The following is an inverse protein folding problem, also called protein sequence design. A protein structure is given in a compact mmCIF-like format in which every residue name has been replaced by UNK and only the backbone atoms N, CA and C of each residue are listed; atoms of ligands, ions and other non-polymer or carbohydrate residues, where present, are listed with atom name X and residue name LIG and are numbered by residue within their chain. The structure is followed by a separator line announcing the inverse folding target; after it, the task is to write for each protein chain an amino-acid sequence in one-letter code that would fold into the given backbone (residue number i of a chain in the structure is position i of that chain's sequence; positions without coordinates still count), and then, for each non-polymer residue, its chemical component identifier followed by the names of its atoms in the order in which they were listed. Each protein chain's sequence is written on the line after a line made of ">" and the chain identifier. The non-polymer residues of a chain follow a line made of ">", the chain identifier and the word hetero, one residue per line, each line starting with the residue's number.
data_IF_259068985413
#
_entry.id   IF_259068985413
#
_cell.length_a   1.000
_cell.length_b   1.000
_cell.length_c   1.000
_cell.angle_alpha   90.00
_cell.angle_beta   90.00
_cell.angle_gamma   90.00
#
_symmetry.space_group_name_H-M   'P 1'
#
loop_
_entity.id
_entity.type
_entity.pdbx_description
1 polymer ?
#
# COMPACT_ATOMS: atom_id res chain seq x y z
N UNK A 1 -13.58 -20.98 -28.67
CA UNK A 1 -14.31 -20.59 -28.61
C UNK A 1 -14.14 -18.68 -28.45
N UNK A 2 -14.23 -17.76 -29.19
CA UNK A 2 -14.07 -16.28 -28.61
C UNK A 2 -15.21 -15.92 -27.79
N UNK A 3 -15.18 -15.74 -26.76
CA UNK A 3 -16.37 -15.10 -26.11
C UNK A 3 -16.98 -13.74 -26.80
N UNK A 4 -18.05 -13.53 -26.81
CA UNK A 4 -18.77 -12.70 -27.67
C UNK A 4 -18.80 -11.86 -26.41
N UNK A 5 -18.22 -10.71 -26.54
CA UNK A 5 -18.13 -9.60 -25.63
C UNK A 5 -19.22 -9.00 -25.26
N UNK A 6 -20.16 -9.00 -24.37
CA UNK A 6 -21.45 -8.46 -24.46
C UNK A 6 -21.22 -7.40 -24.40
N UNK A 7 -22.53 -6.80 -24.95
CA UNK A 7 -22.27 -4.86 -25.39
C UNK A 7 -22.21 -4.36 -23.95
N UNK A 8 -21.15 -3.50 -24.14
CA UNK A 8 -21.20 -2.90 -22.99
C UNK A 8 -22.42 -1.97 -22.47
N UNK A 9 -22.78 -2.01 -21.49
CA UNK A 9 -24.11 -1.74 -20.65
C UNK A 9 -23.96 -0.09 -20.55
N UNK A 10 -25.25 0.37 -20.82
CA UNK A 10 -25.58 1.88 -20.47
C UNK A 10 -24.97 2.27 -19.02
N UNK A 11 -23.87 3.43 -19.35
CA UNK A 11 -23.49 4.20 -18.34
C UNK A 11 -24.75 4.00 -17.38
N UNK A 12 -24.50 3.46 -16.42
CA UNK A 12 -25.33 3.75 -15.02
C UNK A 12 -24.49 4.20 -14.23
N UNK A 13 -25.21 5.57 -13.65
CA UNK A 13 -24.80 5.94 -12.54
C UNK A 13 -24.53 5.18 -11.48
N UNK A 14 -22.72 4.77 -10.60
CA UNK A 14 -23.03 4.23 -9.38
C UNK A 14 -23.59 3.88 -8.46
N UNK A 15 -24.22 2.70 -8.07
CA UNK A 15 -25.60 2.59 -6.68
C UNK A 15 -24.99 3.64 -6.07
N UNK A 16 -25.85 4.04 -5.16
CA UNK A 16 -25.50 4.34 -3.76
C UNK A 16 -24.62 3.96 -2.99
N UNK A 17 -24.64 2.66 -3.09
CA UNK A 17 -23.79 1.64 -2.05
C UNK A 17 -22.47 1.39 -2.57
N UNK A 18 -22.28 1.49 -4.16
CA UNK A 18 -21.02 1.78 -4.47
C UNK A 18 -20.28 2.90 -3.99
N UNK A 19 -20.72 4.02 -3.80
CA UNK A 19 -20.53 5.53 -3.54
C UNK A 19 -19.95 5.43 -1.68
N UNK A 20 -20.92 4.75 -1.05
CA UNK A 20 -20.83 4.61 0.52
C UNK A 20 -19.49 3.64 0.51
N UNK A 21 -19.51 2.72 -0.61
CA UNK A 21 -17.79 2.09 -0.42
C UNK A 21 -16.53 1.92 -0.57
N UNK A 22 -16.81 3.72 -1.27
CA UNK A 22 -15.30 4.09 -0.91
C UNK A 22 -15.52 5.72 -0.41
N UNK A 23 -16.50 5.77 0.37
CA UNK A 23 -16.82 7.10 1.39
C UNK A 23 -15.41 7.91 2.03
N UNK A 24 -14.73 6.91 2.51
CA UNK A 24 -13.55 7.26 3.55
C UNK A 24 -12.42 8.05 2.37
N UNK A 25 -12.54 7.17 1.21
CA UNK A 25 -11.13 7.64 0.60
C UNK A 25 -11.72 9.04 -0.70
N UNK A 26 -13.03 9.27 -0.63
CA UNK A 26 -13.52 10.54 -1.60
C UNK A 26 -13.26 11.71 -0.59
N UNK A 27 -13.69 11.39 0.85
CA UNK A 27 -13.80 12.40 1.55
C UNK A 27 -12.15 12.74 1.87
N UNK A 28 -11.39 12.14 1.87
CA UNK A 28 -10.03 12.43 1.83
C UNK A 28 -9.23 12.90 0.71
N UNK A 29 -9.75 12.76 -0.47
CA UNK A 29 -9.36 12.98 -1.67
C UNK A 29 -10.43 14.27 -2.81
N UNK A 30 -11.16 14.70 -1.47
CA UNK A 30 -11.86 16.19 -0.99
C UNK A 30 -11.12 17.06 -0.55
N UNK A 31 -10.64 16.48 0.75
CA UNK A 31 -10.21 17.04 1.65
C UNK A 31 -8.68 17.30 1.08
N UNK A 32 -7.74 16.61 -0.14
CA UNK A 32 -6.61 17.08 -0.27
C UNK A 32 -7.02 17.69 -1.55
N UNK A 33 -7.77 18.06 -2.45
CA UNK A 33 -8.27 18.85 -3.03
C UNK A 33 -8.14 20.32 -2.44
N UNK A 34 -9.28 20.67 -1.49
CA UNK A 34 -9.54 21.61 -0.70
C UNK A 34 -8.45 21.98 -0.54
N UNK A 35 -7.38 21.41 -0.03
CA UNK A 35 -5.82 21.93 0.86
C UNK A 35 -5.23 22.93 -0.28
N UNK A 36 -5.18 21.91 -1.89
CA UNK A 36 -4.56 22.78 -2.81
C UNK A 36 -5.05 23.86 -3.23
N UNK A 37 -6.01 24.30 -3.24
CA UNK A 37 -6.86 25.52 -3.41
C UNK A 37 -7.02 25.90 -2.03
N UNK A 38 -6.82 25.89 -0.91
CA UNK A 38 -6.70 26.35 0.45
C UNK A 38 -4.85 27.10 0.22
N UNK A 39 -4.28 26.06 -0.25
CA UNK A 39 -2.56 26.85 -0.20
C UNK A 39 -2.37 27.80 -1.34
N UNK A 40 -3.45 27.62 -2.11
CA UNK A 40 -3.50 28.98 -3.19
C UNK A 40 -3.45 30.48 -2.53
N UNK A 41 -4.77 30.21 -1.53
CA UNK A 41 -4.78 31.30 -1.37
C UNK A 41 -4.57 31.68 0.23
N UNK A 42 -3.97 30.76 0.67
CA UNK A 42 -3.42 31.03 2.47
C UNK A 42 -1.98 31.68 2.31
N UNK A 43 -2.12 32.88 2.97
CA UNK A 43 -0.42 33.47 2.97
C UNK A 43 0.58 32.59 3.84
N UNK A 44 1.99 32.38 3.96
CA UNK A 44 2.85 31.85 4.12
C UNK A 44 3.08 31.73 5.80
N UNK A 45 2.68 32.94 6.13
CA UNK A 45 2.89 32.94 7.86
C UNK A 45 1.49 32.55 8.41
N UNK A 46 0.23 31.90 7.89
CA UNK A 46 -0.39 31.18 8.44
C UNK A 46 -0.62 29.75 7.60
N UNK A 47 0.02 29.38 7.05
CA UNK A 47 0.14 27.22 6.46
C UNK A 47 0.07 26.83 7.68
N UNK A 48 0.79 26.78 8.90
CA UNK A 48 -0.09 26.15 9.92
C UNK A 48 -1.79 25.78 10.10
N UNK A 49 -2.54 26.37 10.08
CA UNK A 49 -3.73 26.35 9.50
C UNK A 49 -4.30 24.91 8.67
N UNK A 50 -3.31 24.96 7.31
CA UNK A 50 -3.51 23.64 6.43
C UNK A 50 -3.05 22.55 7.39
N UNK A 51 -2.17 22.38 8.46
CA UNK A 51 -2.12 20.97 8.94
C UNK A 51 -3.67 20.97 9.39
N UNK A 52 -4.33 22.00 10.60
CA UNK A 52 -5.50 21.93 11.12
C UNK A 52 -6.79 21.30 10.14
N UNK A 53 -6.90 21.60 8.65
CA UNK A 53 -7.63 21.25 7.82
C UNK A 53 -7.44 19.98 7.48
N UNK A 54 -5.90 19.51 7.44
CA UNK A 54 -5.73 18.16 6.82
C UNK A 54 -6.01 17.19 8.40
N UNK A 55 -6.11 17.15 9.15
CA UNK A 55 -6.52 16.79 10.37
C UNK A 55 -7.87 16.75 10.21
N UNK A 56 -8.84 17.50 10.08
CA UNK A 56 -10.18 17.23 9.55
C UNK A 56 -10.29 16.65 8.69
N UNK A 57 -9.79 16.56 8.04
CA UNK A 57 -10.01 15.75 6.66
C UNK A 57 -9.81 14.35 7.26
N UNK A 58 -8.38 14.41 8.08
CA UNK A 58 -8.46 12.52 8.37
C UNK A 58 -9.24 12.41 9.37
N UNK A 59 -9.76 13.18 10.18
CA UNK A 59 -11.06 12.74 11.38
C UNK A 59 -11.97 12.23 10.59
N UNK A 60 -12.27 13.20 9.42
CA UNK A 60 -13.26 12.65 8.99
C UNK A 60 -13.52 11.32 8.31
N UNK A 61 -12.43 10.69 7.79
CA UNK A 61 -11.89 9.21 6.91
C UNK A 61 -11.91 8.33 8.07
N UNK A 62 -11.38 8.70 8.98
CA UNK A 62 -11.30 7.64 10.38
C UNK A 62 -12.72 7.40 10.81
N UNK A 63 -13.66 8.56 11.24
CA UNK A 63 -14.81 8.18 11.26
C UNK A 63 -15.56 7.04 10.87
N UNK A 64 -15.44 7.44 9.38
CA UNK A 64 -16.25 6.68 8.76
C UNK A 64 -15.45 5.43 8.02
N UNK A 65 -14.26 5.50 8.57
CA UNK A 65 -14.02 3.97 8.14
C UNK A 65 -14.08 3.07 9.80
N UNK A 66 -14.25 3.77 11.34
CA UNK A 66 -14.38 3.33 12.00
C UNK A 66 -16.39 2.62 11.53
N UNK A 67 -17.22 3.62 11.41
CA UNK A 67 -18.67 3.43 10.94
C UNK A 67 -18.42 1.81 9.81
N UNK A 68 -17.73 2.12 8.55
CA UNK A 68 -18.05 1.30 7.76
C UNK A 68 -17.67 0.18 8.01
N UNK A 69 -16.51 -0.44 9.17
CA UNK A 69 -16.13 -1.75 9.99
C UNK A 69 -17.23 -2.34 10.61
N UNK A 70 -18.44 -1.72 11.12
CA UNK A 70 -19.45 -1.89 11.57
C UNK A 70 -20.28 -2.35 10.20
N UNK A 71 -20.78 -1.41 9.24
CA UNK A 71 -21.84 -1.45 8.27
C UNK A 71 -21.05 -3.02 7.09
N UNK A 72 -19.71 -3.74 7.03
CA UNK A 72 -18.94 -3.93 6.05
C UNK A 72 -20.22 -5.62 6.14
N UNK A 73 -20.26 -6.39 7.52
CA UNK A 73 -21.07 -6.64 8.05
C UNK A 73 -20.01 -8.35 7.61
N UNK A 74 -20.42 -9.27 6.44
CA UNK A 74 -19.90 -10.14 6.16
C UNK A 74 -19.02 -10.16 4.95
N UNK A 75 -18.68 -8.43 4.87
CA UNK A 75 -18.02 -8.04 3.16
C UNK A 75 -18.97 -8.32 2.32
N UNK A 76 -18.90 -7.09 1.07
CA UNK A 76 -18.85 -7.22 0.00
C UNK A 76 -18.27 -6.71 -1.00
N UNK A 77 -17.63 -6.49 -2.27
CA UNK A 77 -17.52 -5.58 -3.25
C UNK A 77 -18.18 -4.98 -4.19
N UNK A 78 -17.89 -3.81 -4.41
CA UNK A 78 -18.18 -2.59 -4.94
C UNK A 78 -17.31 -2.23 -6.42
N UNK A 79 -17.96 -1.22 -7.48
CA UNK A 79 -17.54 -1.03 -8.84
C UNK A 79 -17.32 -2.27 -8.97
N UNK A 80 -18.30 -3.38 -9.62
CA UNK A 80 -18.38 -4.00 -10.16
C UNK A 80 -17.18 -5.36 -9.81
N UNK A 81 -16.89 -5.21 -8.89
CA UNK A 81 -15.91 -6.14 -7.99
C UNK A 81 -14.45 -5.83 -7.89
N UNK A 82 -14.37 -4.66 -8.43
CA UNK A 82 -13.21 -3.79 -8.56
C UNK A 82 -12.39 -3.49 -7.29
N UNK A 83 -12.89 -3.13 -5.99
CA UNK A 83 -12.81 -3.00 -5.00
C UNK A 83 -13.81 -3.59 -3.85
N UNK A 84 -13.22 -4.09 -2.59
CA UNK A 84 -13.81 -4.71 -1.59
C UNK A 84 -13.89 -3.71 -0.67
N UNK A 85 -14.87 -4.25 0.09
CA UNK A 85 -15.76 -3.15 1.39
C UNK A 85 -15.77 -4.44 2.20
N UNK A 86 -14.68 -4.31 3.07
CA UNK A 86 -14.82 -5.35 4.47
C UNK A 86 -14.42 -4.95 5.30
N UNK A 87 -14.05 -5.93 6.34
CA UNK A 87 -13.39 -5.53 7.54
C UNK A 87 -12.18 -5.19 7.85
N UNK A 88 -11.44 -5.55 6.61
CA UNK A 88 -10.33 -5.95 6.54
C UNK A 88 -9.52 -4.11 6.03
N UNK A 89 -10.13 -4.14 5.24
CA UNK A 89 -9.74 -2.77 4.58
C UNK A 89 -9.84 -1.83 5.06
N UNK A 90 -11.52 -1.97 5.94
CA UNK A 90 -11.93 -0.71 7.08
C UNK A 90 -10.87 -0.48 8.08
N UNK A 91 -10.19 -1.71 8.99
CA UNK A 91 -9.11 -2.16 10.26
C UNK A 91 -7.94 -1.38 9.23
N UNK A 92 -7.36 -1.59 8.04
CA UNK A 92 -6.40 -1.01 7.26
C UNK A 92 -6.40 0.36 7.26
N UNK A 93 -7.46 1.19 6.30
CA UNK A 93 -7.81 2.52 5.97
C UNK A 93 -7.71 2.92 7.76
N UNK A 94 -7.87 2.75 8.80
CA UNK A 94 -8.09 3.43 10.36
C UNK A 94 -6.83 3.46 10.76
N UNK A 95 -5.71 2.28 10.38
CA UNK A 95 -4.41 2.29 10.45
C UNK A 95 -3.66 3.32 9.70
N UNK A 96 -4.02 3.74 8.56
CA UNK A 96 -3.38 4.63 7.56
C UNK A 96 -3.74 6.03 7.85
N UNK A 97 -4.98 5.94 8.34
CA UNK A 97 -5.35 7.61 8.53
C UNK A 97 -4.45 7.84 9.67
N UNK A 98 -4.66 6.91 10.64
CA UNK A 98 -4.28 7.41 12.01
C UNK A 98 -2.41 7.72 12.29
N UNK A 99 -1.84 6.96 11.21
CA UNK A 99 -0.53 7.05 11.00
C UNK A 99 -0.50 7.74 10.10
N UNK A 100 -0.87 9.01 8.92
CA UNK A 100 -1.49 10.44 8.59
C UNK A 100 -1.67 11.40 9.45
N UNK A 101 -2.43 11.45 10.33
CA UNK A 101 -2.82 12.12 11.02
C UNK A 101 -1.78 12.34 12.48
N UNK A 102 -0.75 11.22 12.80
CA UNK A 102 0.39 11.70 13.93
C UNK A 102 1.69 12.25 13.13
N UNK A 103 1.83 11.98 11.69
CA UNK A 103 2.93 12.38 10.43
C UNK A 103 2.64 14.15 10.81
N UNK A 104 1.34 14.26 10.43
CA UNK A 104 0.44 15.80 10.36
C UNK A 104 0.76 16.22 11.56
N UNK A 105 0.58 16.02 12.68
CA UNK A 105 1.10 16.41 13.92
C UNK A 105 2.12 17.09 14.67
N UNK A 106 2.91 16.29 14.18
CA UNK A 106 4.44 16.48 14.20
C UNK A 106 5.06 16.96 13.41
N UNK A 107 4.64 17.33 11.94
CA UNK A 107 5.23 18.32 10.92
C UNK A 107 5.65 19.69 11.24
N UNK A 108 4.29 20.08 11.56
CA UNK A 108 4.35 21.60 11.73
C UNK A 108 5.63 22.55 12.44
N UNK A 109 5.86 21.37 13.30
CA UNK A 109 7.05 21.91 14.14
C UNK A 109 8.32 21.94 13.52
N UNK A 110 8.42 20.90 12.92
CA UNK A 110 9.75 20.25 12.27
C UNK A 110 10.20 21.18 11.32
N UNK A 111 8.74 21.12 10.36
CA UNK A 111 9.13 22.27 9.09
C UNK A 111 9.40 23.63 9.17
N UNK A 112 8.90 23.74 10.35
CA UNK A 112 9.01 25.39 10.76
C UNK A 112 10.35 25.43 10.95
N UNK A 113 10.79 24.52 11.84
CA UNK A 113 12.49 25.28 12.16
C UNK A 113 13.40 24.74 11.13
N UNK A 114 13.17 24.12 9.73
CA UNK A 114 13.54 23.81 8.71
C UNK A 114 13.57 24.68 7.79
N UNK A 115 12.61 25.57 8.12
CA UNK A 115 12.53 26.74 6.83
C UNK A 115 11.59 26.78 5.91
N UNK A 116 11.03 25.11 6.00
CA UNK A 116 10.08 24.17 4.74
C UNK A 116 8.63 24.68 5.02
N UNK A 117 7.96 25.90 4.46
CA UNK A 117 6.73 26.12 4.39
C UNK A 117 5.57 26.34 3.56
N UNK A 118 6.02 25.10 3.21
CA UNK A 118 5.17 24.84 1.72
C UNK A 118 3.62 23.81 2.25
N UNK A 119 2.58 24.34 1.65
CA UNK A 119 1.50 23.56 2.40
C UNK A 119 0.81 22.46 1.47
N UNK A 120 1.45 22.59 -0.19
CA UNK A 120 2.25 21.02 -0.94
C UNK A 120 2.13 19.99 -0.06
N UNK A 121 2.81 20.20 1.39
CA UNK A 121 2.92 18.94 1.94
C UNK A 121 2.09 18.34 2.77
N UNK A 122 1.10 19.03 2.94
CA UNK A 122 -0.03 18.36 3.61
C UNK A 122 -1.02 17.44 2.86
N UNK A 123 -0.96 18.17 1.65
CA UNK A 123 -1.83 17.90 0.40
C UNK A 123 -1.13 16.60 -0.36
N UNK A 124 0.01 16.56 -0.30
CA UNK A 124 1.18 15.36 -0.86
C UNK A 124 0.89 14.19 0.47
N UNK A 125 1.06 14.55 1.37
CA UNK A 125 0.65 13.42 2.39
C UNK A 125 -0.92 12.95 2.44
N UNK A 126 -2.26 14.02 2.30
CA UNK A 126 -3.49 13.27 1.81
C UNK A 126 -3.59 12.23 0.66
N UNK A 127 -2.71 12.66 -0.13
CA UNK A 127 -3.00 12.32 -1.87
C UNK A 127 -2.32 10.67 -1.73
N UNK A 128 -1.12 10.56 -0.56
CA UNK A 128 -0.52 9.49 -0.45
C UNK A 128 -1.43 8.50 0.11
N UNK A 129 -1.77 9.38 1.49
CA UNK A 129 -2.67 7.95 2.20
C UNK A 129 -3.98 7.96 1.33
N UNK A 130 -4.61 8.24 0.45
CA UNK A 130 -5.96 7.98 -0.23
C UNK A 130 -5.40 7.10 -1.30
N UNK A 131 -4.21 6.84 -2.17
CA UNK A 131 -3.53 5.70 -2.74
C UNK A 131 -3.60 4.24 -1.84
N UNK A 132 -3.00 4.86 -0.72
CA UNK A 132 -2.81 3.48 0.24
C UNK A 132 -4.05 3.18 0.68
N UNK A 133 -5.14 3.92 0.98
CA UNK A 133 -6.63 3.59 1.44
C UNK A 133 -6.98 2.50 0.58
N UNK A 134 -7.04 3.13 -0.99
CA UNK A 134 -7.62 2.63 -2.41
C UNK A 134 -6.46 1.20 -2.57
N UNK A 135 -5.55 1.03 -2.12
CA UNK A 135 -4.81 -0.17 -2.08
C UNK A 135 -4.82 -1.56 -1.35
N UNK A 136 -5.18 -0.64 -0.09
CA UNK A 136 -6.00 -1.64 0.99
C UNK A 136 -7.07 -2.15 0.52
N UNK A 137 -7.67 -1.50 0.39
CA UNK A 137 -9.30 -1.74 -0.51
C UNK A 137 -9.16 -2.21 -1.92
N UNK A 138 -8.06 -2.48 -2.55
CA UNK A 138 -8.41 -3.32 -4.35
C UNK A 138 -8.59 -4.80 -4.11
N UNK A 139 -9.45 -4.87 -4.81
CA UNK A 139 -9.88 -6.15 -5.58
C UNK A 139 -9.54 -6.60 -6.61
N UNK A 140 -8.70 -5.91 -7.50
CA UNK A 140 -8.46 -5.83 -9.10
C UNK A 140 -7.05 -5.56 -9.22
N UNK A 141 -6.36 -6.14 -9.88
CA UNK A 141 -5.12 -6.05 -10.80
C UNK A 141 -4.56 -4.32 -11.03
N UNK A 142 -5.68 -3.51 -11.71
CA UNK A 142 -6.14 -2.36 -12.06
C UNK A 142 -5.64 -1.34 -11.06
N UNK A 143 -6.40 -1.37 -10.06
CA UNK A 143 -7.04 -0.63 -8.80
C UNK A 143 -5.74 -0.85 -8.16
N UNK A 144 -4.86 -1.66 -7.93
CA UNK A 144 -4.22 -1.73 -7.26
C UNK A 144 -2.64 -1.07 -7.50
N UNK A 145 -2.57 -1.29 -9.21
CA UNK A 145 -1.56 -0.46 -9.79
C UNK A 145 -1.61 1.06 -9.65
N UNK A 146 -2.64 1.09 -10.29
CA UNK A 146 -3.21 2.58 -9.95
C UNK A 146 -3.46 3.84 -8.30
N UNK A 147 -3.18 2.91 -7.39
CA UNK A 147 -3.39 2.98 -5.92
C UNK A 147 -1.65 3.00 -5.69
N UNK A 148 -1.23 1.72 -6.29
CA UNK A 148 0.60 1.53 -5.96
C UNK A 148 1.47 3.25 -6.68
N UNK A 149 0.92 3.73 -7.85
CA UNK A 149 1.13 4.78 -8.52
C UNK A 149 1.16 5.72 -8.42
N UNK A 150 -0.41 6.15 -7.51
CA UNK A 150 -0.69 7.44 -6.77
C UNK A 150 -0.15 8.28 -5.67
N UNK A 151 0.37 6.89 -4.48
CA UNK A 151 0.67 6.50 -3.18
C UNK A 151 2.25 6.91 -3.67
N UNK A 152 3.06 6.34 -5.11
CA UNK A 152 4.40 6.84 -5.20
C UNK A 152 4.57 7.34 -5.62
N UNK A 153 4.15 8.27 -6.14
CA UNK A 153 4.33 9.79 -7.11
C UNK A 153 4.43 10.79 -5.86
N UNK A 154 3.18 10.49 -5.27
CA UNK A 154 3.53 11.68 -4.03
C UNK A 154 4.44 11.38 -2.92
N UNK A 155 5.10 10.01 -2.22
CA UNK A 155 5.93 9.88 -1.83
C UNK A 155 7.55 10.60 -2.45
N UNK A 156 7.50 10.38 -4.02
CA UNK A 156 8.92 10.37 -4.64
C UNK A 156 8.92 12.17 -4.37
N UNK A 157 7.60 12.84 -4.16
CA UNK A 157 7.94 14.24 -4.41
C UNK A 157 8.14 14.54 -2.54
N UNK A 158 7.43 13.68 -1.93
CA UNK A 158 7.58 13.87 -0.47
C UNK A 158 9.25 13.29 0.03
N UNK A 159 9.79 12.66 -0.48
CA UNK A 159 11.12 12.20 -0.65
C UNK A 159 12.14 13.46 -0.91
N UNK A 160 12.02 13.82 -1.80
CA UNK A 160 12.48 15.48 -1.82
C UNK A 160 12.17 17.17 -1.50
N UNK A 161 11.17 16.99 -0.92
CA UNK A 161 10.45 18.11 -0.28
C UNK A 161 11.72 18.57 0.31
N UNK A 162 12.90 18.71 0.72
CA UNK A 162 13.87 19.55 1.19
C UNK A 162 14.41 19.65 -0.31
N UNK A 163 14.15 21.03 -0.63
CA UNK A 163 14.59 20.76 -2.23
C UNK A 163 16.33 21.43 -2.01
N UNK A 164 16.54 22.36 -1.11
CA UNK A 164 17.94 22.52 -0.86
C UNK A 164 18.71 21.51 -0.60
N UNK A 165 18.45 20.50 -0.34
CA UNK A 165 19.43 19.23 0.53
C UNK A 165 19.56 18.20 -0.44
N UNK A 166 21.46 18.79 -1.05
CA UNK A 166 21.28 17.24 -2.04
C UNK A 166 21.02 15.74 -1.23
N UNK A 167 21.27 15.63 -0.38
CA UNK A 167 20.67 14.25 0.16
C UNK A 167 19.09 14.17 0.04
N UNK A 168 18.42 15.12 -0.09
CA UNK A 168 16.80 14.49 -0.21
C UNK A 168 17.05 14.91 -1.52
N UNK A 169 17.46 15.39 -2.39
CA UNK A 169 17.10 15.95 -3.98
C UNK A 169 17.92 14.06 -4.81
N UNK A 170 18.66 13.46 -3.78
CA UNK A 170 19.41 11.81 -4.01
C UNK A 170 18.80 10.90 -3.82
N UNK A 171 17.79 11.04 -2.58
CA UNK A 171 16.87 10.29 -2.23
C UNK A 171 16.08 10.18 -2.87
N UNK A 172 15.20 11.36 -3.75
CA UNK A 172 13.75 11.22 -4.07
C UNK A 172 14.58 10.84 -5.80
N UNK A 173 15.48 11.06 -6.26
CA UNK A 173 15.92 10.56 -7.53
C UNK A 173 16.13 9.13 -7.34
N UNK A 174 16.60 8.66 -6.60
CA UNK A 174 16.93 7.12 -5.99
C UNK A 174 15.84 6.16 -5.95
N UNK A 175 14.73 6.57 -4.86
CA UNK A 175 13.84 6.35 -4.93
C UNK A 175 12.68 6.54 -6.19
N UNK A 176 12.60 7.65 -7.29
CA UNK A 176 12.16 7.18 -8.20
C UNK A 176 12.34 6.38 -9.31
N UNK A 177 13.33 5.93 -9.48
CA UNK A 177 13.89 5.61 -10.61
C UNK A 177 14.14 3.98 -10.24
N UNK A 178 14.56 3.72 -8.88
CA UNK A 178 14.36 2.41 -8.53
C UNK A 178 12.60 1.74 -8.47
N UNK A 179 12.15 3.01 -8.19
CA UNK A 179 10.36 2.73 -7.78
C UNK A 179 9.64 2.32 -9.03
N UNK A 180 9.94 3.22 -10.34
CA UNK A 180 9.26 3.08 -11.26
C UNK A 180 10.44 1.58 -12.06
N UNK A 181 11.23 1.26 -11.96
CA UNK A 181 11.57 -0.01 -12.24
C UNK A 181 10.64 -1.11 -11.56
N UNK A 182 10.93 -1.10 -10.36
CA UNK A 182 10.02 -1.62 -9.36
C UNK A 182 8.42 -1.90 -10.12
N UNK A 183 7.87 -0.70 -10.45
CA UNK A 183 6.10 -0.82 -10.95
C UNK A 183 6.06 -1.21 -12.12
N UNK A 184 7.58 -1.08 -12.97
CA UNK A 184 7.43 -2.38 -14.54
C UNK A 184 7.70 -3.42 -14.30
N UNK A 185 8.31 -4.16 -13.15
CA UNK A 185 7.62 -5.24 -12.86
C UNK A 185 6.78 -6.20 -12.35
N UNK A 186 5.87 -4.82 -11.73
CA UNK A 186 4.45 -5.50 -11.14
C UNK A 186 3.86 -5.51 -11.91
N UNK A 187 3.77 -4.22 -13.27
CA UNK A 187 2.81 -4.03 -14.08
C UNK A 187 2.94 -5.49 -15.56
N UNK A 188 4.20 -5.69 -15.85
CA UNK A 188 4.36 -6.86 -16.69
C UNK A 188 4.06 -7.74 -15.84
N UNK A 189 4.47 -8.21 -14.80
CA UNK A 189 3.87 -9.25 -13.96
C UNK A 189 1.98 -9.54 -13.64
N UNK A 190 1.64 -8.35 -13.37
CA UNK A 190 0.26 -8.18 -14.29
C UNK A 190 -0.38 -8.70 -15.52
N UNK A 191 0.57 -8.17 -16.36
CA UNK A 191 0.04 -8.38 -17.67
C UNK A 191 0.12 -9.78 -18.28
N UNK A 192 0.83 -10.04 -17.51
CA UNK A 192 1.56 -11.84 -18.13
C UNK A 192 -0.11 -12.57 -17.49
N UNK A 193 -0.09 -12.35 -15.95
CA UNK A 193 -1.45 -13.12 -14.95
C UNK A 193 -2.86 -12.57 -15.89
N UNK A 194 -2.84 -11.95 -16.23
CA UNK A 194 -4.06 -11.33 -16.97
C UNK A 194 -4.21 -11.93 -18.62
N UNK A 195 -3.10 -12.45 -19.41
CA UNK A 195 -2.84 -13.03 -20.46
C UNK A 195 -2.89 -14.45 -20.35
N UNK A 196 -2.97 -14.90 -19.33
CA UNK A 196 -3.39 -16.57 -18.62
C UNK A 196 -4.69 -16.58 -18.30
N UNK A 197 -5.25 -15.71 -17.69
CA UNK A 197 -6.58 -15.60 -16.68
C UNK A 197 -7.75 -15.02 -17.95
N UNK A 198 -7.83 -13.95 -18.31
CA UNK A 198 -8.11 -12.94 -18.88
C UNK A 198 -8.93 -11.97 -17.68
N UNK A 199 -8.82 -12.22 -16.58
CA UNK A 199 -9.48 -11.30 -16.04
C UNK A 199 -8.43 -10.24 -14.95
N UNK A 200 -8.97 -9.17 -14.30
CA UNK A 200 -8.35 -8.63 -13.50
C UNK A 200 -8.37 -8.16 -12.31
N UNK A 201 -10.11 -9.23 -12.13
CA UNK A 201 -10.26 -9.17 -10.19
C UNK A 201 -9.94 -10.18 -9.89
N UNK A 202 -9.12 -10.19 -8.38
CA UNK A 202 -8.62 -10.91 -7.75
C UNK A 202 -9.40 -12.43 -7.62
N UNK A 203 -10.85 -12.07 -7.65
CA UNK A 203 -11.73 -13.39 -7.32
C UNK A 203 -11.76 -14.52 -8.20
N UNK A 204 -11.65 -13.91 -9.66
CA UNK A 204 -11.76 -14.43 -11.10
C UNK A 204 -11.04 -15.19 -11.22
N UNK A 205 -9.48 -13.77 -10.90
CA UNK A 205 -7.87 -14.49 -11.22
C UNK A 205 -8.20 -16.31 -10.56
N UNK A 206 -8.30 -16.12 -9.27
CA UNK A 206 -8.54 -16.88 -8.07
C UNK A 206 -8.95 -18.54 -8.91
N UNK A 207 -11.09 -18.34 -9.26
CA UNK A 207 -11.69 -19.04 -9.82
C UNK A 207 -10.75 -19.94 -11.31
N UNK A 208 -10.14 -19.45 -11.98
CA UNK A 208 -10.08 -19.81 -13.00
C UNK A 208 -8.48 -20.82 -12.61
N UNK A 209 -7.48 -20.10 -11.97
CA UNK A 209 -6.53 -20.91 -11.37
C UNK A 209 -6.84 -21.96 -10.67
N UNK A 210 -7.67 -22.18 -9.84
CA UNK A 210 -8.35 -23.62 -8.91
C UNK A 210 -9.01 -24.70 -9.99
N UNK A 211 -9.18 -24.17 -10.83
CA UNK A 211 -10.18 -25.32 -12.69
C UNK A 211 -9.18 -25.55 -13.20
N UNK A 212 -8.06 -25.28 -13.33
CA UNK A 212 -6.30 -25.60 -14.34
C UNK A 212 -5.04 -25.33 -13.55
N UNK A 213 -4.74 -26.44 -12.16
CA UNK A 213 -3.84 -26.11 -11.80
C UNK A 213 -2.40 -26.29 -12.11
N UNK A 214 -2.40 -26.84 -13.82
CA UNK A 214 -1.19 -27.00 -14.19
C UNK A 214 -0.43 -25.31 -14.69
N UNK A 215 0.77 -24.88 -13.89
CA UNK A 215 1.11 -24.13 -13.73
C UNK A 215 2.12 -23.38 -15.42
N UNK A 216 1.47 -22.90 -16.09
CA UNK A 216 2.35 -22.47 -17.39
C UNK A 216 3.34 -21.49 -17.01
N UNK A 217 4.95 -22.04 -16.90
CA UNK A 217 5.86 -20.80 -16.39
C UNK A 217 5.50 -19.53 -16.92
N UNK A 218 4.64 -18.92 -18.07
CA UNK A 218 4.38 -17.80 -18.00
C UNK A 218 4.15 -16.71 -16.76
N UNK A 219 2.63 -17.93 -16.32
CA UNK A 219 1.89 -17.54 -15.09
C UNK A 219 2.96 -17.39 -14.01
N UNK A 220 3.71 -18.57 -13.95
CA UNK A 220 4.84 -18.17 -12.60
C UNK A 220 5.70 -17.19 -12.36
N UNK A 221 6.05 -16.95 -14.04
CA UNK A 221 6.70 -15.88 -13.83
C UNK A 221 6.00 -14.22 -14.14
N UNK A 222 4.65 -14.30 -14.27
CA UNK A 222 3.43 -12.77 -13.91
C UNK A 222 3.26 -13.08 -12.31
N UNK A 223 3.61 -14.22 -11.93
CA UNK A 223 3.30 -14.12 -10.12
C UNK A 223 4.44 -13.73 -9.28
N UNK A 224 5.57 -14.12 -10.18
CA UNK A 224 7.09 -13.66 -9.11
C UNK A 224 7.55 -12.10 -9.32
N UNK A 225 7.03 -11.85 -10.90
CA UNK A 225 7.50 -10.26 -11.22
C UNK A 225 5.95 -9.47 -10.20
N UNK A 226 4.83 -9.75 -10.14
CA UNK A 226 4.10 -9.18 -9.30
C UNK A 226 4.24 -9.41 -7.82
N UNK A 227 5.51 -10.71 -7.17
CA UNK A 227 6.03 -10.16 -5.87
C UNK A 227 7.40 -9.59 -5.94
N UNK A 228 8.24 -9.34 -7.18
CA UNK A 228 8.84 -8.30 -6.81
C UNK A 228 8.57 -6.95 -6.92
N UNK A 229 7.60 -6.61 -7.34
CA UNK A 229 6.69 -4.93 -7.03
C UNK A 229 6.40 -4.78 -5.69
N UNK A 230 5.66 -5.88 -5.13
CA UNK A 230 5.31 -6.01 -3.70
C UNK A 230 6.19 -5.87 -2.63
N UNK A 231 7.39 -6.59 -2.95
CA UNK A 231 8.54 -6.79 -2.07
C UNK A 231 9.67 -5.60 -2.13
N UNK A 232 9.63 -4.71 -2.96
CA UNK A 232 10.04 -3.31 -3.26
C UNK A 232 9.52 -2.34 -2.17
N UNK A 233 8.27 -2.81 -2.42
CA UNK A 233 7.17 -1.80 -1.77
C UNK A 233 7.17 -2.08 -0.12
N UNK A 234 7.40 -3.37 0.29
CA UNK A 234 7.59 -3.54 1.95
C UNK A 234 8.96 -3.65 2.48
N UNK A 235 9.85 -3.02 1.03
CA UNK A 235 11.48 -2.83 1.71
C UNK A 235 12.43 -4.29 1.77
N UNK A 236 11.58 -5.73 1.24
CA UNK A 236 12.05 -6.97 1.42
C UNK A 236 13.39 -6.94 0.57
N UNK A 237 14.26 -7.82 1.23
CA UNK A 237 15.61 -8.09 0.30
C UNK A 237 14.98 -9.37 -0.52
N UNK A 238 15.79 -9.16 -1.91
CA UNK A 238 16.94 -8.14 -2.23
C UNK A 238 16.65 -7.03 -2.83
N UNK A 239 15.05 -6.48 -2.63
CA UNK A 239 14.60 -5.51 -3.33
C UNK A 239 14.88 -4.20 -2.08
N UNK A 240 15.77 -4.47 -1.28
CA UNK A 240 15.53 -3.46 -0.14
C UNK A 240 16.38 -2.24 0.05
N UNK A 241 17.29 -2.37 -1.33
CA UNK A 241 18.21 -0.89 -1.86
C UNK A 241 18.06 0.23 -1.54
N UNK A 242 17.03 0.84 -2.32
CA UNK A 242 16.44 2.30 -1.94
C UNK A 242 16.48 2.54 -0.42
N UNK A 243 15.32 1.57 0.59
CA UNK A 243 14.87 2.22 2.00
C UNK A 243 16.15 2.63 2.81
N UNK A 244 16.95 2.55 3.20
CA UNK A 244 18.15 2.90 3.89
C UNK A 244 18.88 4.36 3.02
N UNK A 245 18.88 4.68 2.24
CA UNK A 245 19.22 5.87 1.45
C UNK A 245 18.03 6.83 1.59
N UNK A 246 17.07 6.44 1.01
CA UNK A 246 15.81 7.08 0.79
C UNK A 246 15.57 7.71 2.67
N UNK A 247 15.35 7.13 3.37
CA UNK A 247 15.17 7.21 4.78
C UNK A 247 15.80 8.15 5.50
N UNK A 248 17.02 7.86 5.27
CA UNK A 248 18.19 8.43 5.16
C UNK A 248 18.34 10.21 4.81
N UNK A 249 17.86 10.59 3.72
CA UNK A 249 17.90 11.84 2.81
C UNK A 249 16.49 12.38 3.02
N UNK A 250 16.05 11.84 3.10
CA UNK A 250 14.11 12.39 3.30
C UNK A 250 14.05 13.26 4.57
N UNK A 251 13.01 14.03 4.47
CA UNK A 251 12.83 14.81 5.73
C UNK A 251 12.07 13.81 6.72
N UNK A 252 12.34 14.15 8.33
CA UNK A 252 12.09 13.06 9.23
C UNK A 252 11.08 12.50 9.50
N UNK A 253 9.86 13.60 9.47
CA UNK A 253 8.36 13.28 9.42
C UNK A 253 7.95 12.73 8.11
N UNK A 254 8.53 12.81 6.50
CA UNK A 254 8.43 12.10 5.56
C UNK A 254 9.07 10.48 5.76
N UNK A 255 10.08 10.48 6.78
CA UNK A 255 10.56 9.14 6.63
C UNK A 255 9.70 8.53 7.41
N UNK A 256 8.98 8.84 8.99
CA UNK A 256 8.44 8.73 9.75
C UNK A 256 6.91 7.72 8.50
N UNK A 257 6.39 8.90 8.12
CA UNK A 257 5.20 8.57 7.38
C UNK A 257 5.11 6.94 6.60
N UNK A 258 6.68 6.82 5.95
CA UNK A 258 6.93 5.81 5.14
C UNK A 258 7.50 4.66 5.94
N UNK A 259 7.90 4.64 6.95
CA UNK A 259 7.88 3.65 7.69
C UNK A 259 7.06 2.89 8.46
N UNK A 260 5.31 3.44 8.43
CA UNK A 260 4.88 2.19 8.85
C UNK A 260 4.00 2.52 7.45
N UNK A 261 3.11 3.48 7.02
CA UNK A 261 1.65 3.33 6.43
C UNK A 261 1.94 3.28 5.14
N UNK A 262 3.10 3.34 4.44
CA UNK A 262 3.52 2.91 3.04
C UNK A 262 3.59 0.73 3.18
N UNK A 263 3.98 0.65 4.43
CA UNK A 263 4.09 -0.61 4.36
C UNK A 263 2.92 -1.65 4.65
N UNK A 264 2.33 -1.06 6.10
CA UNK A 264 1.05 -0.83 6.12
C UNK A 264 0.28 -1.77 4.82
N UNK A 265 0.43 -0.85 3.89
CA UNK A 265 -0.62 -0.78 2.47
C UNK A 265 -0.79 -1.68 1.69
N UNK A 266 1.50 -1.60 1.44
CA UNK A 266 1.22 -2.54 0.62
C UNK A 266 1.53 -3.93 1.26
N UNK A 267 1.31 -4.15 2.48
CA UNK A 267 0.84 -6.00 2.88
C UNK A 267 -0.55 -6.31 3.14
N UNK A 268 -1.00 -5.12 3.07
CA UNK A 268 -2.53 -5.55 3.10
C UNK A 268 -2.71 -5.78 1.62
N UNK A 269 -2.25 -5.27 0.39
CA UNK A 269 -2.35 -5.83 -0.59
C UNK A 269 -1.84 -6.70 -1.07
N UNK A 270 -0.62 -6.73 -0.54
CA UNK A 270 0.44 -8.46 -1.27
C UNK A 270 -0.45 -9.64 -0.37
N UNK A 271 -1.03 -9.33 0.82
CA UNK A 271 -1.72 -10.22 1.43
C UNK A 271 -2.98 -10.79 0.72
N UNK A 272 -3.80 -9.76 0.02
CA UNK A 272 -4.97 -9.65 -0.51
C UNK A 272 -4.71 -11.03 -1.76
N UNK A 273 -3.66 -10.04 -2.65
CA UNK A 273 -3.67 -10.69 -4.07
C UNK A 273 -2.77 -12.28 -3.84
N UNK A 274 -2.18 -12.74 -2.63
CA UNK A 274 -1.43 -13.92 -2.92
C UNK A 274 -3.13 -14.67 -2.39
N UNK A 275 -3.11 -14.22 -1.33
CA UNK A 275 -4.62 -15.13 -0.69
C UNK A 275 -6.03 -15.41 -1.27
N UNK A 276 -6.09 -14.01 -1.99
CA UNK A 276 -7.13 -14.44 -2.99
C UNK A 276 -7.06 -14.95 -4.32
N UNK A 277 -5.76 -14.32 -5.43
CA UNK A 277 -6.03 -14.85 -6.54
C UNK A 277 -5.13 -15.75 -6.93
N UNK A 278 -3.78 -16.37 -5.65
CA UNK A 278 -2.90 -16.97 -6.23
C UNK A 278 -3.04 -18.08 -4.91
N UNK A 279 -4.51 -18.81 -4.53
CA UNK A 279 -4.02 -20.01 -3.53
C UNK A 279 -4.05 -21.33 -3.79
N UNK A 280 -4.37 -21.30 -5.35
CA UNK A 280 -4.02 -22.32 -5.85
C UNK A 280 -2.57 -23.00 -6.44
N UNK A 281 -1.88 -21.42 -6.44
CA UNK A 281 -0.23 -21.87 -6.49
C UNK A 281 0.71 -21.22 -5.58
N UNK A 282 -0.17 -21.92 -4.35
CA UNK A 282 0.85 -21.79 -3.39
C UNK A 282 2.22 -22.71 -3.09
N UNK A 283 2.12 -24.12 -3.84
CA UNK A 283 3.32 -24.69 -3.72
C UNK A 283 4.32 -23.75 -4.59
N UNK A 284 4.21 -23.00 -5.65
CA UNK A 284 5.43 -22.24 -6.75
C UNK A 284 5.87 -20.80 -5.87
N UNK A 285 5.11 -20.43 -5.50
CA UNK A 285 5.25 -19.31 -4.78
C UNK A 285 5.84 -19.01 -3.08
N UNK A 286 5.33 -19.93 -2.56
CA UNK A 286 5.54 -19.83 -1.39
C UNK A 286 6.94 -20.08 -0.36
N UNK A 287 8.08 -20.50 -1.49
CA UNK A 287 9.59 -20.92 -0.97
C UNK A 287 10.21 -19.42 -1.43
N UNK A 288 9.87 -19.29 -2.17
CA UNK A 288 10.62 -17.85 -2.43
C UNK A 288 10.34 -16.57 -1.85
N UNK A 289 8.60 -16.51 -1.11
CA UNK A 289 8.38 -15.90 -0.35
C UNK A 289 8.99 -15.95 0.72
N UNK A 290 9.22 -17.50 1.34
CA UNK A 290 9.68 -17.66 2.61
C UNK A 290 11.18 -17.43 2.68
N UNK A 291 12.02 -17.15 1.62
CA UNK A 291 13.26 -17.11 1.07
C UNK A 291 13.35 -15.71 1.51
N UNK A 292 12.81 -14.86 0.50
CA UNK A 292 12.75 -13.35 1.12
C UNK A 292 12.86 -13.05 2.62
N UNK A 293 12.06 -13.72 3.13
CA UNK A 293 11.14 -13.09 4.67
C UNK A 293 12.89 -13.60 5.19
N UNK A 294 13.04 -14.59 5.47
CA UNK A 294 14.60 -14.83 6.03
C UNK A 294 15.69 -13.75 6.01
N UNK A 295 15.64 -14.28 4.40
CA UNK A 295 16.81 -13.05 4.00
C UNK A 295 16.67 -11.57 4.42
N UNK A 296 15.68 -11.18 4.68
CA UNK A 296 15.09 -9.95 5.07
C UNK A 296 15.38 -9.81 6.79
N UNK A 297 15.11 -10.69 7.14
CA UNK A 297 15.45 -10.53 8.59
C UNK A 297 17.17 -10.82 9.07
N UNK A 298 17.57 -11.84 8.62
CA UNK A 298 19.18 -11.74 8.94
C UNK A 298 20.13 -10.50 8.16
N UNK A 299 19.65 -10.25 7.24
CA UNK A 299 20.62 -8.70 7.07
C UNK A 299 19.81 -7.98 7.57
N UNK A 300 18.64 -7.02 7.63
CA UNK A 300 18.15 -6.46 8.38
C UNK A 300 18.39 -5.85 9.62
N UNK A 301 19.19 -7.01 10.48
CA UNK A 301 19.31 -7.42 11.80
C UNK A 301 20.99 -7.44 12.16
N UNK A 302 21.38 -7.79 11.10
CA UNK A 302 23.07 -8.01 11.25
C UNK A 302 23.36 -6.95 10.83
N UNK A 303 22.81 -6.01 9.56
CA UNK A 303 23.40 -4.46 9.10
C UNK A 303 22.79 -3.67 10.25
N UNK A 304 21.77 -3.52 10.38
CA UNK A 304 21.50 -2.52 11.71
C UNK A 304 22.42 -2.36 12.85
N UNK A 305 23.02 -3.64 13.27
CA UNK A 305 24.01 -3.60 14.07
C UNK A 305 25.26 -2.51 13.84
N UNK A 306 25.43 -2.57 12.78
CA UNK A 306 26.83 -1.39 11.94
C UNK A 306 26.96 -0.26 11.61
N UNK A 307 25.19 0.07 11.34
CA UNK A 307 25.11 1.53 11.04
C UNK A 307 25.32 2.39 12.28
N UNK A 308 25.90 3.17 12.26
CA UNK A 308 26.42 5.09 12.71
C UNK A 308 25.29 5.72 12.96
N UNK A 309 24.22 5.81 11.53
CA UNK A 309 22.82 6.48 11.79
C UNK A 309 21.88 6.28 12.56
N UNK A 310 21.13 7.07 13.15
CA UNK A 310 19.94 6.23 13.43
C UNK A 310 19.25 6.12 12.95
N UNK A 311 18.25 7.39 11.25
CA UNK A 311 17.89 6.36 10.52
C UNK A 311 17.75 5.40 9.37
N UNK A 312 19.53 5.63 9.61
CA UNK A 312 19.90 4.17 8.58
C UNK A 312 19.60 2.45 9.41
N UNK A 313 19.87 3.04 10.81
CA UNK A 313 19.50 1.52 11.82
C UNK A 313 17.65 1.50 12.02
N UNK A 314 17.20 2.19 12.23
CA UNK A 314 15.67 2.35 11.85
C UNK A 314 15.48 2.16 10.54
N UNK A 315 15.63 2.16 9.16
CA UNK A 315 15.74 1.59 7.69
C UNK A 315 15.83 0.55 7.99
N UNK A 316 17.22 0.08 8.59
CA UNK A 316 17.30 -1.84 8.33
C UNK A 316 16.19 -2.22 9.48
N UNK A 317 16.25 -2.11 10.66
CA UNK A 317 15.43 -2.46 11.66
C UNK A 317 13.77 -2.90 10.82
N UNK A 318 13.28 -1.55 10.30
CA UNK A 318 12.12 -2.06 9.47
C UNK A 318 12.56 -2.97 7.81
N UNK A 319 13.78 -3.06 7.41
CA UNK A 319 13.79 -4.30 6.70
C UNK A 319 13.61 -5.58 7.52
N UNK A 320 14.03 -5.66 8.34
CA UNK A 320 14.08 -6.62 9.12
C UNK A 320 12.36 -6.93 9.42
N UNK A 321 11.72 -6.32 10.30
CA UNK A 321 10.16 -6.55 10.88
C UNK A 321 9.77 -6.98 8.94
N UNK A 322 9.56 -6.44 7.83
CA UNK A 322 9.19 -6.55 6.86
C UNK A 322 9.31 -8.13 6.29
N UNK A 323 10.42 -8.89 6.88
CA UNK A 323 11.04 -10.18 6.88
C UNK A 323 9.68 -11.31 8.31
N UNK A 324 9.91 -10.27 9.43
CA UNK A 324 8.97 -11.34 10.49
C UNK A 324 7.37 -10.69 10.08
N UNK A 325 7.08 -9.92 9.08
CA UNK A 325 5.72 -10.03 8.22
C UNK A 325 5.02 -10.83 8.17
N UNK A 326 6.03 -10.82 6.63
CA UNK A 326 5.97 -11.98 5.44
C UNK A 326 6.55 -13.44 5.84
N UNK A 327 7.21 -13.65 6.90
CA UNK A 327 6.06 -15.05 8.00
C UNK A 327 4.68 -15.45 8.00
N UNK A 328 4.07 -14.41 7.74
CA UNK A 328 2.41 -14.21 8.24
C UNK A 328 1.71 -14.64 7.17
N UNK A 329 2.25 -13.62 5.87
CA UNK A 329 1.82 -13.82 4.61
C UNK A 329 2.02 -15.24 4.12
N UNK A 330 3.06 -15.78 4.62
CA UNK A 330 3.35 -17.63 3.53
C UNK A 330 2.56 -17.90 4.64
N UNK A 331 2.19 -18.12 5.67
CA UNK A 331 1.45 -18.64 6.70
C UNK A 331 0.35 -19.00 6.61
N UNK A 332 -0.91 -17.58 6.19
CA UNK A 332 -1.73 -17.47 5.90
C UNK A 332 -2.33 -17.99 4.64
N UNK A 333 -1.39 -18.87 3.81
CA UNK A 333 -2.41 -19.15 2.50
C UNK A 333 -2.16 -20.89 2.65
N UNK A 334 -1.39 -21.12 3.78
CA UNK A 334 -1.06 -22.81 4.18
C UNK A 334 -2.20 -23.82 4.17
N UNK A 335 -2.64 -24.66 3.33
CA UNK A 335 -3.59 -25.58 3.07
C UNK A 335 -4.11 -26.14 4.49
N UNK A 336 -3.13 -26.87 4.94
CA UNK A 336 -3.05 -27.96 6.12
C UNK A 336 -3.37 -26.71 7.48
N UNK A 337 -3.56 -25.55 7.41
CA UNK A 337 -3.77 -24.57 8.93
C UNK A 337 -5.40 -24.18 8.53
N UNK A 338 -5.98 -24.36 7.25
CA UNK A 338 -7.54 -24.38 7.32
C UNK A 338 -8.77 -25.84 8.06
N UNK A 339 -7.61 -26.94 8.10
CA UNK A 339 -8.26 -27.42 9.28
C UNK A 339 -9.04 -26.98 10.21
N UNK A 340 -10.42 -27.19 10.56
CA UNK A 340 -10.59 -26.55 12.07
C UNK A 340 -10.04 -27.22 12.62
N UNK A 341 -8.90 -26.26 13.49
CA UNK A 341 -8.38 -27.27 14.80
C UNK A 341 -9.56 -27.69 15.54
N UNK A 342 -9.62 -29.15 15.88
CA UNK A 342 -10.51 -29.67 16.95
C UNK A 342 -10.34 -28.64 18.05
N UNK A 343 -12.04 -27.78 18.53
CA UNK A 343 -12.15 -27.11 19.43
C UNK A 343 -11.56 -27.81 20.76
N UNK A 344 -10.18 -27.81 21.01
CA UNK A 344 -9.89 -28.16 22.74
C UNK A 344 -11.09 -27.21 23.44
N UNK A 345 -11.84 -27.68 24.07
CA UNK A 345 -12.90 -26.86 25.15
C UNK A 345 -11.58 -26.22 26.16
N UNK A 346 -11.50 -25.07 26.54
CA UNK A 346 -11.01 -24.26 27.17
C UNK A 346 -12.13 -24.25 27.84
N UNK A 347 -11.86 -25.27 29.46
CA UNK A 347 -13.18 -25.20 30.05
C UNK A 347 -13.04 -23.98 31.27
N UNK A 348 -14.32 -23.04 31.53
CA UNK A 348 -14.17 -22.38 32.50
C UNK A 348 -14.45 -23.32 33.30
#
# INVERSE_FOLDING_TARGET
>A
MPAVQAPLGPLTLPPNRDLIGVLPELVLAGAFVLLMLLDLAVPERRRSWLAFFSLLGLAGAFAISVWGWFDAGAGRTVYSGSIAYDRFSMFVNAILVVSAALVVMISPHYLNRRGIHYGEYYALILAATVGMMLLAAAASLMVIFLAIELLSISLYVLSGFSRLEERSQEAALKYLLLGGFASGFLLFGMALVYGETGHTQLEQIGAVLSGSPNADPLLIAGIILMFVGFAFKVSAVPFHAWTPDVYQGAPTSVTTFMSVATKVAAFAALTRVFVQAFPAMYGHWQAIVALVAIFSMILGNVVALTQSSVKRMLAYSGIAQAGYILIGVVASVDPTTLRPAPLGTIGV
#
